data_IF_872937073711
#
_entry.id   IF_872937073711
#
_cell.length_a   1.000
_cell.length_b   1.000
_cell.length_c   1.000
_cell.angle_alpha   90.00
_cell.angle_beta   90.00
_cell.angle_gamma   90.00
#
_symmetry.space_group_name_H-M   'P 1'
#
loop_
_entity.id
_entity.type
_entity.pdbx_description
1 polymer ?
#
# COMPACT_ATOMS: atom_id res chain seq x y z
N UNK A 1 28.65 -8.54 -23.64
CA UNK A 1 27.80 -8.47 -22.40
C UNK A 1 28.64 -6.84 -21.83
N UNK A 2 27.83 -6.07 -21.88
CA UNK A 2 28.68 -4.49 -21.34
C UNK A 2 28.90 -4.54 -19.54
N UNK A 3 29.90 -4.45 -19.05
CA UNK A 3 30.90 -4.72 -17.58
C UNK A 3 30.43 -3.28 -16.99
N UNK A 4 29.39 -2.54 -17.02
CA UNK A 4 28.43 -2.33 -16.21
C UNK A 4 27.33 -2.10 -15.22
N UNK A 5 27.55 -1.68 -13.89
CA UNK A 5 26.75 -2.04 -12.92
C UNK A 5 25.74 -0.89 -13.37
N UNK A 6 23.99 -1.74 -14.27
CA UNK A 6 23.26 -0.66 -14.11
C UNK A 6 22.24 -0.22 -12.64
N UNK A 7 22.75 0.59 -12.03
CA UNK A 7 22.01 1.05 -11.46
C UNK A 7 20.60 1.16 -11.89
N UNK A 8 20.10 0.27 -10.82
CA UNK A 8 18.52 -0.39 -11.17
C UNK A 8 17.72 1.32 -9.79
N UNK A 9 17.33 1.97 -10.43
CA UNK A 9 16.80 3.22 -10.10
C UNK A 9 15.43 2.72 -9.37
N UNK A 10 15.48 2.46 -8.44
CA UNK A 10 14.50 2.01 -7.56
C UNK A 10 13.00 2.91 -7.93
N UNK A 11 11.93 2.56 -8.44
CA UNK A 11 11.04 3.65 -8.81
C UNK A 11 10.33 4.52 -7.89
N UNK A 12 10.64 4.36 -6.14
CA UNK A 12 10.90 4.81 -5.34
C UNK A 12 11.45 5.87 -4.81
N UNK A 13 12.62 6.64 -5.88
CA UNK A 13 13.08 7.33 -5.69
C UNK A 13 12.87 8.62 -7.09
N UNK A 14 11.40 8.92 -7.17
CA UNK A 14 11.48 9.91 -8.10
C UNK A 14 10.46 10.93 -6.65
N UNK A 15 11.06 12.09 -6.81
CA UNK A 15 10.60 13.05 -5.54
C UNK A 15 9.23 13.28 -5.77
N UNK A 16 8.35 12.95 -4.74
CA UNK A 16 7.74 13.24 -3.85
C UNK A 16 6.54 14.10 -4.53
N UNK A 17 5.46 12.96 -4.71
CA UNK A 17 3.98 13.87 -4.80
C UNK A 17 4.23 15.16 -4.28
N UNK A 18 4.13 16.44 -4.96
CA UNK A 18 3.99 17.29 -3.83
C UNK A 18 2.82 17.97 -3.22
N UNK A 19 2.17 16.56 -2.59
CA UNK A 19 0.56 16.90 -1.88
C UNK A 19 0.77 15.82 -1.05
N UNK A 20 0.17 16.60 -0.04
CA UNK A 20 0.74 15.82 1.51
C UNK A 20 -0.55 14.43 1.85
N UNK A 21 -0.24 13.89 1.98
CA UNK A 21 -1.75 12.29 2.14
C UNK A 21 -2.72 13.39 2.86
N UNK A 22 -2.96 14.45 4.01
CA UNK A 22 -4.16 14.77 4.45
C UNK A 22 -4.65 15.44 2.99
N UNK A 23 -3.57 16.39 2.72
CA UNK A 23 -4.26 17.11 1.48
C UNK A 23 -4.98 16.47 0.32
N UNK A 24 -4.58 14.95 -0.08
CA UNK A 24 -5.30 14.15 -0.94
C UNK A 24 -6.72 13.54 -0.34
N UNK A 25 -6.51 13.60 0.79
CA UNK A 25 -7.62 12.35 1.42
C UNK A 25 -8.65 13.80 1.44
N UNK A 26 -8.32 14.83 1.05
CA UNK A 26 -9.38 16.50 1.94
C UNK A 26 -10.03 16.46 0.65
N UNK A 27 -9.39 16.13 -1.15
CA UNK A 27 -9.94 16.36 -2.18
C UNK A 27 -10.92 15.43 -2.29
N UNK A 28 -10.54 13.96 -2.12
CA UNK A 28 -11.36 12.70 -2.22
C UNK A 28 -12.80 13.09 -1.59
N UNK A 29 -12.55 13.03 -0.20
CA UNK A 29 -13.43 13.19 0.48
C UNK A 29 -14.91 14.79 -0.36
N UNK A 30 -14.39 16.15 -0.63
CA UNK A 30 -15.16 16.42 -1.72
C UNK A 30 -15.35 16.10 -2.93
N UNK A 31 -14.73 14.96 -3.45
CA UNK A 31 -14.93 14.36 -4.49
C UNK A 31 -16.28 13.28 -4.37
N UNK A 32 -16.09 12.87 -3.49
CA UNK A 32 -17.29 11.24 -3.11
C UNK A 32 -18.11 12.33 -2.38
N UNK A 33 -18.02 12.77 -1.38
CA UNK A 33 -19.20 13.93 -1.29
C UNK A 33 -20.23 14.57 -2.18
N UNK A 34 -20.20 14.42 -3.68
CA UNK A 34 -20.46 15.21 -4.58
C UNK A 34 -20.93 16.46 -4.30
N UNK A 35 -20.56 17.17 -3.49
CA UNK A 35 -20.87 18.48 -3.49
C UNK A 35 -20.53 19.50 -4.53
N UNK A 36 -19.64 19.41 -5.27
CA UNK A 36 -18.89 20.36 -5.89
C UNK A 36 -18.76 19.14 -7.41
N UNK A 37 -18.58 19.87 -8.86
CA UNK A 37 -18.32 19.54 -9.70
C UNK A 37 -17.23 19.25 -9.60
N UNK A 38 -16.50 18.19 -10.53
CA UNK A 38 -15.19 18.16 -10.71
C UNK A 38 -14.10 18.76 -11.43
N UNK A 39 -14.88 19.88 -12.30
CA UNK A 39 -13.82 21.21 -12.29
C UNK A 39 -14.19 22.34 -11.13
N UNK A 40 -15.41 22.51 -10.74
CA UNK A 40 -14.98 22.70 -9.31
C UNK A 40 -14.10 22.47 -8.45
N UNK A 41 -13.71 21.43 -8.84
CA UNK A 41 -12.72 20.65 -7.45
C UNK A 41 -11.98 20.69 -7.62
N UNK A 42 -11.21 20.87 -9.09
CA UNK A 42 -9.82 21.21 -9.96
C UNK A 42 -9.47 23.01 -9.49
N UNK A 43 -10.68 23.66 -10.07
CA UNK A 43 -10.14 25.16 -9.42
C UNK A 43 -9.97 25.53 -7.81
N UNK A 44 -10.83 24.56 -7.05
CA UNK A 44 -11.00 25.14 -5.33
C UNK A 44 -9.56 24.89 -5.02
N UNK A 45 -9.09 23.38 -5.17
CA UNK A 45 -7.82 23.10 -4.90
C UNK A 45 -6.88 23.41 -5.76
N UNK A 46 -6.54 23.70 -6.75
CA UNK A 46 -5.73 24.31 -7.65
C UNK A 46 -4.84 23.13 -8.17
N UNK A 47 -5.72 21.74 -8.56
CA UNK A 47 -5.15 20.64 -9.49
C UNK A 47 -5.90 20.57 -10.27
N UNK A 48 -4.76 19.71 -11.03
CA UNK A 48 -5.32 18.79 -12.17
C UNK A 48 -6.72 18.07 -12.48
N UNK A 49 -7.51 18.03 -13.48
CA UNK A 49 -8.80 16.89 -13.35
C UNK A 49 -8.25 15.29 -13.60
N UNK A 50 -6.65 15.47 -14.35
CA UNK A 50 -6.52 14.20 -14.23
C UNK A 50 -5.77 13.74 -13.25
N UNK A 51 -4.89 14.58 -12.25
CA UNK A 51 -4.62 14.27 -11.19
C UNK A 51 -5.78 13.36 -9.70
N UNK A 52 -6.89 14.03 -9.93
CA UNK A 52 -7.97 13.74 -9.21
C UNK A 52 -8.37 12.45 -9.40
N UNK A 53 -8.28 12.21 -10.75
CA UNK A 53 -8.69 10.70 -11.11
C UNK A 53 -7.67 9.77 -10.58
N UNK A 54 -6.35 10.38 -11.07
CA UNK A 54 -5.36 8.82 -10.82
C UNK A 54 -5.40 8.90 -9.37
N UNK A 55 -5.40 9.86 -8.48
CA UNK A 55 -5.80 9.91 -7.07
C UNK A 55 -7.51 8.88 -6.51
N UNK A 56 -8.22 8.92 -7.56
CA UNK A 56 -9.20 8.14 -7.19
C UNK A 56 -9.17 6.34 -7.23
N UNK A 57 -8.53 6.87 -8.44
CA UNK A 57 -7.78 5.51 -8.84
C UNK A 57 -6.91 4.61 -7.93
N UNK A 58 -6.21 5.08 -7.83
CA UNK A 58 -5.41 4.64 -6.85
C UNK A 58 -5.95 4.12 -5.10
N UNK A 59 -6.88 5.30 -4.90
CA UNK A 59 -8.01 5.24 -3.51
C UNK A 59 -8.56 3.74 -3.54
N UNK A 60 -9.07 3.90 -4.54
CA UNK A 60 -10.09 2.55 -4.88
C UNK A 60 -9.46 1.04 -4.95
N UNK A 61 -8.22 1.05 -5.71
CA UNK A 61 -7.32 0.21 -5.59
C UNK A 61 -6.77 -0.40 -4.00
N UNK A 62 -6.70 0.64 -3.58
CA UNK A 62 -5.90 0.39 -1.89
C UNK A 62 -7.35 0.49 -0.60
N UNK A 63 -8.85 0.91 -1.10
CA UNK A 63 -9.88 1.09 -0.05
C UNK A 63 -9.96 -0.06 0.61
N UNK A 64 -9.63 -1.10 0.35
CA UNK A 64 -10.26 -2.82 0.96
C UNK A 64 -8.83 -3.00 1.82
N UNK A 65 -7.61 -2.46 1.47
CA UNK A 65 -6.35 -2.38 2.53
C UNK A 65 -6.44 -1.61 3.37
N UNK A 66 -7.00 -0.29 3.39
CA UNK A 66 -7.03 1.08 3.98
C UNK A 66 -7.99 0.03 5.08
N UNK A 67 -9.41 0.15 4.55
CA UNK A 67 -10.38 -0.43 5.65
C UNK A 67 -10.33 -1.02 6.48
N UNK A 68 -9.61 -2.23 5.83
CA UNK A 68 -8.89 -3.38 6.83
C UNK A 68 -8.29 -2.93 8.10
N UNK A 69 -6.82 -2.03 7.47
CA UNK A 69 -6.26 -2.25 8.51
C UNK A 69 -6.60 -0.94 9.57
N UNK A 70 -7.78 -0.22 9.13
CA UNK A 70 -8.51 0.43 9.87
C UNK A 70 -9.62 -0.23 11.16
N UNK A 71 -9.99 -1.38 10.02
CA UNK A 71 -10.79 -2.06 11.32
C UNK A 71 -9.61 -2.93 11.86
N UNK A 72 -8.66 -3.61 12.22
CA UNK A 72 -7.58 -4.15 12.69
C UNK A 72 -7.33 -3.33 13.87
N UNK A 73 -6.93 -1.84 13.86
CA UNK A 73 -7.03 -1.09 14.31
C UNK A 73 -7.87 -1.01 15.68
N UNK A 74 -8.84 -0.29 15.37
CA UNK A 74 -10.28 -0.79 16.22
C UNK A 74 -10.89 -1.57 16.71
N UNK A 75 -10.78 -2.49 16.26
CA UNK A 75 -11.49 -3.96 16.74
C UNK A 75 -10.27 -4.95 17.11
N UNK A 76 -10.80 -5.62 18.35
CA UNK A 76 -9.92 -6.71 18.86
C UNK A 76 -10.45 -7.86 17.65
N UNK A 77 -9.25 -8.92 18.06
CA UNK A 77 -9.36 -10.51 17.28
C UNK A 77 -10.66 -11.38 17.32
N UNK A 78 -10.60 -11.36 18.51
CA UNK A 78 -11.86 -12.13 19.58
C UNK A 78 -13.51 -11.95 18.88
N UNK A 79 -14.02 -10.45 18.51
CA UNK A 79 -15.21 -9.89 18.46
C UNK A 79 -15.03 -9.77 17.42
N UNK A 80 -14.01 -9.81 16.47
CA UNK A 80 -14.00 -10.01 15.14
C UNK A 80 -14.65 -11.60 14.16
N UNK A 81 -13.73 -12.46 15.22
CA UNK A 81 -13.83 -13.95 14.95
C UNK A 81 -15.30 -14.82 15.53
N UNK A 82 -16.17 -13.59 16.06
CA UNK A 82 -17.23 -14.12 16.75
C UNK A 82 -18.59 -13.70 15.87
N UNK A 83 -18.22 -12.28 15.03
CA UNK A 83 -19.15 -11.75 14.18
C UNK A 83 -18.78 -12.36 13.17
N UNK A 84 -17.84 -13.18 12.53
CA UNK A 84 -17.60 -13.39 11.09
C UNK A 84 -18.50 -14.70 10.74
N UNK A 85 -19.53 -14.30 10.25
CA UNK A 85 -20.88 -15.27 10.09
C UNK A 85 -21.04 -15.74 8.91
N UNK A 86 -21.56 -17.15 8.08
CA UNK A 86 -21.81 -17.62 7.20
C UNK A 86 -21.38 -16.60 5.86
N UNK A 87 -22.29 -15.85 5.93
CA UNK A 87 -21.85 -14.97 4.75
C UNK A 87 -20.22 -14.11 3.98
N UNK A 88 -20.21 -13.48 5.72
CA UNK A 88 -18.69 -12.65 5.36
C UNK A 88 -17.70 -13.94 5.15
N UNK A 89 -17.20 -15.54 5.90
CA UNK A 89 -16.95 -16.49 5.49
C UNK A 89 -16.83 -16.67 4.34
N UNK A 90 -18.16 -16.60 3.31
CA UNK A 90 -18.32 -17.36 1.98
C UNK A 90 -17.51 -16.23 1.15
N UNK A 91 -17.93 -14.92 1.33
CA UNK A 91 -16.99 -14.12 0.70
C UNK A 91 -15.30 -13.50 0.92
N UNK A 92 -15.11 -13.69 2.18
CA UNK A 92 -13.69 -14.11 2.25
C UNK A 92 -12.97 -15.36 1.34
N UNK A 93 -13.29 -16.66 1.77
CA UNK A 93 -13.47 -17.77 1.39
C UNK A 93 -12.80 -17.40 -0.19
N UNK A 94 -14.14 -17.15 -1.37
CA UNK A 94 -14.00 -16.84 -2.07
C UNK A 94 -12.89 -16.09 -2.87
N UNK A 95 -12.40 -14.47 -1.87
CA UNK A 95 -11.31 -13.97 -2.61
C UNK A 95 -10.23 -14.22 -2.20
N UNK A 96 -10.16 -14.80 -0.47
CA UNK A 96 -8.67 -15.29 0.12
C UNK A 96 -8.49 -16.83 -0.19
N UNK A 97 -8.89 -17.71 -0.74
CA UNK A 97 -8.71 -19.50 -0.52
C UNK A 97 -7.80 -19.54 -0.83
N UNK A 98 -7.02 -18.98 -1.94
CA UNK A 98 -5.86 -19.51 -2.21
C UNK A 98 -4.52 -18.21 -1.64
N UNK A 99 -4.68 -17.32 -1.13
CA UNK A 99 -3.59 -16.60 -0.42
C UNK A 99 -3.09 -16.88 0.71
N UNK A 100 -4.52 -17.71 1.98
CA UNK A 100 -4.68 -17.74 3.06
C UNK A 100 -4.18 -19.15 3.23
N UNK A 101 -4.73 -20.24 2.75
CA UNK A 101 -4.37 -21.06 2.64
C UNK A 101 -3.05 -21.76 2.04
N UNK A 102 -2.35 -21.30 1.09
CA UNK A 102 -1.20 -21.07 0.68
C UNK A 102 -0.04 -21.14 2.17
N UNK A 103 0.48 -22.35 2.04
CA UNK A 103 1.90 -22.66 2.86
C UNK A 103 3.05 -21.52 2.80
N UNK A 104 3.29 -20.52 3.06
CA UNK A 104 4.32 -19.68 3.09
C UNK A 104 5.24 -20.59 2.69
N UNK A 105 6.35 -20.39 1.04
CA UNK A 105 7.33 -20.60 0.70
C UNK A 105 8.23 -20.65 2.22
N UNK A 106 9.23 -21.35 2.94
CA UNK A 106 10.04 -20.85 3.34
C UNK A 106 11.34 -20.02 2.64
N UNK A 107 10.82 -19.19 2.60
CA UNK A 107 12.04 -18.61 2.22
C UNK A 107 13.35 -18.49 2.65
N UNK A 108 14.42 -19.51 2.49
CA UNK A 108 15.19 -19.19 2.92
C UNK A 108 15.80 -17.66 3.28
N UNK A 109 16.18 -17.78 4.42
CA UNK A 109 16.12 -16.29 4.96
C UNK A 109 18.09 -16.49 4.70
N UNK A 110 17.87 -15.12 3.62
CA UNK A 110 19.35 -14.62 3.22
C UNK A 110 20.17 -14.48 4.38
N UNK A 111 21.27 -16.07 4.46
CA UNK A 111 22.03 -15.99 5.07
C UNK A 111 23.09 -14.65 5.07
N UNK A 112 23.00 -13.57 6.08
CA UNK A 112 23.48 -12.49 5.93
C UNK A 112 24.98 -12.73 6.07
N UNK A 113 25.76 -12.49 4.84
CA UNK A 113 27.45 -12.62 5.03
C UNK A 113 28.14 -11.24 5.83
N UNK A 114 28.30 -12.37 7.20
CA UNK A 114 29.13 -11.47 7.75
C UNK A 114 30.20 -11.89 7.47
N UNK A 115 31.12 -10.49 6.73
CA UNK A 115 32.27 -10.95 6.07
C UNK A 115 33.09 -10.82 7.42
N UNK A 116 34.11 -11.98 7.57
CA UNK A 116 34.92 -12.13 8.41
C UNK A 116 36.22 -10.89 7.81
N UNK A 117 36.46 -9.94 8.72
CA UNK A 117 37.42 -9.06 8.66
C UNK A 117 38.47 -8.90 9.80
N UNK A 118 38.93 -10.02 10.22
CA UNK A 118 40.41 -9.47 11.05
C UNK A 118 41.06 -10.71 11.32
N UNK A 119 42.62 -11.10 11.01
CA UNK A 119 43.56 -9.82 11.17
C UNK A 119 44.86 -10.60 10.58
N UNK A 120 45.49 -9.51 9.52
CA UNK A 120 46.58 -9.53 9.02
C UNK A 120 47.78 -8.98 10.26
N UNK A 121 48.11 -9.79 11.33
CA UNK A 121 49.22 -8.60 12.66
C UNK A 121 50.99 -9.21 11.64
N UNK A 122 51.12 -7.95 11.20
CA UNK A 122 52.61 -7.69 11.00
C UNK A 122 53.34 -7.42 12.42
N UNK A 123 54.35 -8.39 12.24
CA UNK A 123 55.43 -7.92 13.04
C UNK A 123 56.54 -9.46 12.50
#
# INVERSE_FOLDING_TARGET
SCSHTHALLSSCLVPYRSYSLRFILTVLYSYFGKQKTVEQISTVFGIAVSTLYEWKKLFMRHKEVWLGVLESLYRSETSFLRELTGKEVYGFYEKFRFSFLERSPCTDREVSFIGSRKKRGVT
#
